data_IF_986868462725
#
_entry.id   IF_986868462725
#
_cell.length_a   1.000
_cell.length_b   1.000
_cell.length_c   1.000
_cell.angle_alpha   90.00
_cell.angle_beta   90.00
_cell.angle_gamma   90.00
#
_symmetry.space_group_name_H-M   'P 1'
#
loop_
_entity.id
_entity.type
_entity.pdbx_description
1 polymer ?
#
# COMPACT_ATOMS: atom_id res chain seq x y z
N UNK A 1 -0.67 6.97 -12.28
CA UNK A 1 -0.86 7.27 -10.71
C UNK A 1 -1.31 5.88 -10.45
N UNK A 2 -0.76 5.73 -9.34
CA UNK A 2 -1.39 4.29 -8.84
C UNK A 2 -1.74 3.52 -7.42
N UNK A 3 -1.91 2.62 -7.35
CA UNK A 3 -3.31 2.20 -6.19
C UNK A 3 -3.37 0.45 -5.32
N UNK A 4 -3.53 0.23 -3.97
CA UNK A 4 -3.31 -0.89 -3.46
C UNK A 4 -3.89 -1.92 -4.15
N UNK A 5 -3.66 -3.44 -4.11
CA UNK A 5 -4.50 -4.41 -4.03
C UNK A 5 -4.22 -5.46 -2.65
N UNK A 6 -5.35 -5.49 -1.96
CA UNK A 6 -5.58 -6.68 -1.30
C UNK A 6 -6.36 -7.36 -1.15
N UNK A 7 -6.85 -8.59 -1.82
CA UNK A 7 -7.84 -9.48 -2.10
C UNK A 7 -8.61 -10.16 -0.86
N UNK A 8 -9.58 -10.10 -0.10
CA UNK A 8 -9.96 -10.81 1.32
C UNK A 8 -9.94 -12.32 0.62
N UNK A 9 -9.56 -13.39 1.55
CA UNK A 9 -9.44 -14.74 0.99
C UNK A 9 -10.93 -15.03 1.70
N UNK A 10 -11.94 -15.88 0.40
CA UNK A 10 -12.95 -16.49 0.80
C UNK A 10 -13.05 -17.91 1.81
N UNK A 11 -13.93 -17.97 2.58
CA UNK A 11 -14.16 -19.37 3.25
C UNK A 11 -14.20 -20.68 2.76
N UNK A 12 -13.06 -21.62 3.15
CA UNK A 12 -13.30 -23.29 3.01
C UNK A 12 -14.08 -23.71 3.83
N UNK A 13 -14.88 -24.84 3.88
CA UNK A 13 -15.14 -25.84 4.97
C UNK A 13 -14.84 -26.85 4.97
N UNK A 14 -15.45 -27.32 6.67
CA UNK A 14 -14.61 -28.88 6.82
C UNK A 14 -14.94 -29.80 6.08
N UNK A 15 -14.19 -30.54 6.52
CA UNK A 15 -14.15 -32.60 5.94
C UNK A 15 -13.58 -33.13 6.69
N UNK A 16 -14.16 -34.19 7.79
CA UNK A 16 -13.51 -34.67 8.74
C UNK A 16 -13.37 -36.46 8.81
N UNK A 17 -12.24 -36.52 9.48
CA UNK A 17 -11.93 -37.78 9.32
C UNK A 17 -11.62 -38.58 10.60
N UNK A 18 -11.43 -39.80 10.95
CA UNK A 18 -11.14 -40.07 12.37
C UNK A 18 -9.97 -41.30 12.47
N UNK A 19 -10.02 -40.67 14.21
CA UNK A 19 -9.45 -41.48 14.81
C UNK A 19 -8.55 -42.85 15.15
N UNK A 20 -7.36 -42.87 16.06
CA UNK A 20 -6.29 -44.17 16.06
C UNK A 20 -5.91 -44.26 17.36
N UNK A 21 -5.03 -45.23 18.13
CA UNK A 21 -4.98 -46.00 19.43
C UNK A 21 -4.05 -46.37 19.29
N UNK A 22 -2.66 -46.97 20.46
CA UNK A 22 -2.59 -46.47 21.75
C UNK A 22 -1.00 -46.14 21.93
N UNK A 23 -0.79 -46.19 23.54
CA UNK A 23 0.52 -45.85 24.09
C UNK A 23 1.39 -46.68 24.40
N UNK A 24 2.74 -46.66 24.53
CA UNK A 24 3.47 -48.06 25.10
C UNK A 24 4.78 -47.15 24.86
N UNK A 25 5.93 -47.50 25.92
CA UNK A 25 6.37 -46.49 26.23
C UNK A 25 8.20 -47.36 26.10
N UNK A 26 9.28 -46.43 25.84
CA UNK A 26 10.69 -46.87 25.80
C UNK A 26 11.43 -45.79 26.51
N UNK A 27 12.83 -45.49 26.99
CA UNK A 27 13.57 -44.25 27.47
C UNK A 27 14.99 -44.58 26.77
N UNK A 28 15.66 -43.63 26.28
CA UNK A 28 16.74 -44.08 26.08
C UNK A 28 17.26 -42.14 25.90
N UNK A 29 18.51 -41.85 26.95
CA UNK A 29 19.18 -40.59 27.21
C UNK A 29 19.87 -40.50 26.08
N UNK A 30 19.81 -39.44 25.64
CA UNK A 30 21.06 -38.32 24.60
C UNK A 30 20.48 -36.91 24.95
N UNK A 31 21.75 -35.71 25.29
CA UNK A 31 21.08 -34.56 25.78
C UNK A 31 21.17 -34.01 24.17
N UNK A 32 19.81 -33.24 24.30
CA UNK A 32 19.65 -32.28 23.04
C UNK A 32 19.95 -30.82 23.20
N UNK A 33 20.26 -30.71 24.51
CA UNK A 33 19.89 -29.18 24.98
C UNK A 33 21.56 -27.88 24.08
N UNK A 34 21.76 -28.57 23.65
CA UNK A 34 23.28 -27.70 22.80
C UNK A 34 22.71 -27.21 21.17
N UNK A 35 22.01 -27.58 20.26
CA UNK A 35 21.63 -27.37 19.29
C UNK A 35 19.96 -26.74 18.83
N UNK A 36 19.02 -26.47 20.23
CA UNK A 36 17.91 -25.77 19.90
C UNK A 36 18.03 -24.06 19.97
N UNK A 37 18.68 -23.40 20.10
CA UNK A 37 18.89 -22.26 20.87
C UNK A 37 19.27 -21.23 19.90
N UNK A 38 19.27 -21.41 18.48
CA UNK A 38 19.93 -20.68 17.60
C UNK A 38 18.90 -20.61 16.36
N UNK A 39 17.67 -21.13 16.59
CA UNK A 39 16.64 -21.58 15.33
C UNK A 39 15.68 -20.43 15.71
N UNK A 40 15.08 -19.81 16.35
CA UNK A 40 13.92 -18.92 16.97
C UNK A 40 13.79 -17.42 16.44
N UNK A 41 14.91 -17.18 15.81
CA UNK A 41 14.94 -15.98 15.71
C UNK A 41 14.87 -14.84 14.06
N UNK A 42 13.78 -15.44 13.32
CA UNK A 42 13.54 -14.44 12.33
C UNK A 42 11.55 -14.40 12.59
N UNK A 43 11.33 -14.50 13.43
CA UNK A 43 9.84 -14.08 13.05
C UNK A 43 9.61 -12.54 11.63
N UNK A 44 9.62 -13.02 10.74
CA UNK A 44 9.76 -12.35 10.19
C UNK A 44 8.95 -10.74 9.51
N UNK A 45 9.98 -10.20 10.39
CA UNK A 45 9.19 -8.61 11.09
C UNK A 45 8.84 -7.75 9.44
N UNK A 46 8.09 -7.32 8.99
CA UNK A 46 7.34 -6.36 7.81
C UNK A 46 7.94 -5.02 8.66
N UNK A 47 8.91 -4.51 7.97
CA UNK A 47 9.30 -3.10 8.15
C UNK A 47 9.09 -2.39 7.22
N UNK A 48 8.26 -1.22 7.55
CA UNK A 48 8.62 -0.41 6.52
C UNK A 48 9.27 0.78 6.76
N UNK A 49 9.56 1.73 5.47
CA UNK A 49 10.64 2.41 5.50
C UNK A 49 11.17 3.22 3.66
N UNK A 50 11.17 4.57 3.56
CA UNK A 50 11.47 5.18 3.11
C UNK A 50 12.47 4.55 1.83
N UNK A 51 11.70 4.49 0.88
CA UNK A 51 12.88 4.04 -0.74
C UNK A 51 13.84 4.53 -0.95
N UNK A 52 14.65 3.70 -1.55
CA UNK A 52 16.23 4.02 -2.07
C UNK A 52 16.51 4.32 -3.55
N UNK A 53 16.97 4.58 -4.17
CA UNK A 53 17.08 4.66 -5.97
C UNK A 53 17.20 3.07 -6.54
N UNK A 54 17.75 1.99 -5.28
CA UNK A 54 17.83 0.73 -5.37
C UNK A 54 16.66 0.04 -5.82
N UNK A 55 15.69 0.25 -5.07
CA UNK A 55 14.36 -0.03 -4.77
C UNK A 55 13.14 0.30 -6.03
N UNK A 56 13.97 1.35 -6.85
CA UNK A 56 12.88 1.45 -7.70
C UNK A 56 12.79 0.60 -8.97
N UNK A 57 13.83 -0.53 -9.06
CA UNK A 57 13.22 -1.72 -10.18
C UNK A 57 12.73 -2.68 -9.41
N UNK A 58 12.40 -2.93 -7.92
CA UNK A 58 11.50 -3.94 -7.37
C UNK A 58 10.19 -3.24 -7.24
N UNK A 59 10.13 -1.93 -6.83
CA UNK A 59 9.14 -1.11 -7.23
C UNK A 59 8.35 -0.90 -8.52
N UNK A 60 8.69 -1.20 -9.59
CA UNK A 60 8.51 -1.51 -11.12
C UNK A 60 8.17 -2.57 -11.40
N UNK A 61 8.23 -3.56 -10.87
CA UNK A 61 7.84 -4.94 -11.17
C UNK A 61 6.93 -4.94 -10.35
N UNK A 62 6.81 -4.59 -9.43
CA UNK A 62 5.26 -4.50 -8.10
C UNK A 62 4.59 -4.07 -8.95
N UNK A 63 4.63 -2.69 -9.87
CA UNK A 63 3.41 -2.10 -10.40
C UNK A 63 3.11 -3.24 -11.73
N UNK A 64 4.17 -3.06 -12.40
CA UNK A 64 3.99 -3.75 -13.85
C UNK A 64 3.18 -5.35 -14.13
N UNK A 65 3.05 -5.74 -12.14
CA UNK A 65 2.13 -7.08 -11.78
C UNK A 65 0.48 -6.62 -11.67
N UNK A 66 0.51 -5.47 -11.49
CA UNK A 66 -1.57 -4.77 -12.02
C UNK A 66 -1.22 -3.76 -13.05
N UNK A 67 -0.14 -3.55 -14.01
CA UNK A 67 -0.56 -2.90 -15.41
C UNK A 67 -1.37 -3.91 -16.10
N UNK A 68 -1.15 -5.14 -16.13
CA UNK A 68 -1.86 -6.17 -17.42
C UNK A 68 -3.32 -5.63 -17.55
N UNK A 69 -3.33 -7.18 -17.87
CA UNK A 69 -5.29 -7.26 -18.27
C UNK A 69 -5.80 -7.31 -17.29
N UNK A 70 -6.93 -6.02 -17.06
CA UNK A 70 -7.77 -5.44 -15.75
C UNK A 70 -6.94 -5.02 -14.86
N UNK A 71 -6.05 -3.42 -15.62
CA UNK A 71 -5.19 -2.75 -14.99
C UNK A 71 -6.36 -2.42 -13.37
N UNK A 72 -5.48 -2.16 -12.44
CA UNK A 72 -5.74 -1.55 -11.32
C UNK A 72 -4.58 -0.23 -10.90
N UNK A 73 -3.17 -0.68 -11.66
CA UNK A 73 -2.46 0.61 -11.58
C UNK A 73 -1.93 1.05 -13.54
N UNK A 74 -1.60 2.08 -13.34
CA UNK A 74 -1.67 2.98 -14.35
C UNK A 74 -0.09 2.94 -13.99
N UNK A 75 0.55 2.45 -15.96
CA UNK A 75 2.01 2.56 -16.23
C UNK A 75 2.47 3.41 -16.12
N UNK A 76 3.14 4.03 -14.95
CA UNK A 76 4.58 4.53 -15.29
C UNK A 76 5.44 4.20 -15.87
N UNK A 77 6.23 5.36 -16.59
CA UNK A 77 7.50 5.72 -16.90
C UNK A 77 8.62 5.37 -15.44
N UNK A 78 9.77 4.67 -16.45
CA UNK A 78 11.04 3.73 -14.99
C UNK A 78 11.95 5.22 -14.68
N UNK A 79 11.61 5.96 -15.40
CA UNK A 79 12.43 7.50 -14.82
C UNK A 79 11.55 8.50 -13.72
N UNK A 80 10.56 8.41 -14.20
CA UNK A 80 9.18 8.97 -13.41
C UNK A 80 9.17 8.13 -11.63
N UNK A 81 9.79 6.70 -11.80
CA UNK A 81 9.89 6.06 -10.64
C UNK A 81 11.22 6.52 -9.59
N UNK A 82 11.97 7.41 -10.85
CA UNK A 82 13.50 7.49 -10.09
C UNK A 82 13.17 9.33 -9.22
N UNK A 83 12.45 9.81 -10.33
CA UNK A 83 12.10 11.20 -9.53
C UNK A 83 11.27 11.52 -8.54
N UNK A 84 10.20 10.98 -8.55
CA UNK A 84 9.37 10.28 -7.52
C UNK A 84 9.57 9.80 -6.03
N UNK A 85 10.91 9.05 -6.46
CA UNK A 85 11.43 8.26 -5.26
C UNK A 85 11.42 8.21 -3.74
N UNK A 86 11.49 10.18 -3.52
CA UNK A 86 11.33 9.97 -2.23
C UNK A 86 9.86 10.30 -1.76
N UNK A 87 9.30 10.43 -2.33
CA UNK A 87 7.60 10.32 -2.21
C UNK A 87 7.35 8.73 -1.21
N UNK A 88 8.07 7.87 -1.97
CA UNK A 88 7.81 5.89 -2.29
C UNK A 88 8.30 5.84 -0.86
N UNK A 89 7.46 4.83 -0.11
CA UNK A 89 8.11 4.01 1.19
C UNK A 89 7.60 2.35 0.15
N UNK A 90 8.74 1.84 0.93
CA UNK A 90 8.89 0.04 0.69
C UNK A 90 8.55 -0.19 2.00
N UNK A 91 7.88 -1.76 2.16
CA UNK A 91 7.87 -2.82 3.08
C UNK A 91 9.03 -3.87 2.62
N UNK A 92 9.59 -4.19 3.82
CA UNK A 92 10.79 -5.44 3.55
C UNK A 92 10.42 -6.39 4.79
N UNK A 93 10.31 -7.56 3.90
CA UNK A 93 10.70 -8.28 4.73
C UNK A 93 11.81 -9.24 4.45
N UNK A 94 12.30 -10.15 5.55
CA UNK A 94 13.56 -10.68 5.25
C UNK A 94 14.71 -10.43 4.33
N UNK A 95 14.79 -8.84 4.44
CA UNK A 95 15.38 -8.35 3.16
C UNK A 95 15.32 -7.88 2.09
N UNK A 96 14.08 -8.33 1.84
CA UNK A 96 13.72 -8.22 0.27
C UNK A 96 12.23 -7.88 0.10
N UNK A 97 12.33 -6.45 -0.73
CA UNK A 97 10.71 -5.39 -1.05
C UNK A 97 9.61 -6.06 -1.31
N UNK A 98 8.74 -6.04 -0.43
CA UNK A 98 7.60 -7.68 -0.77
C UNK A 98 6.34 -6.14 -1.29
N UNK A 99 6.55 -4.91 -0.72
CA UNK A 99 5.56 -3.86 -1.04
C UNK A 99 6.37 -2.70 -1.07
N UNK A 100 5.32 -1.64 -1.81
CA UNK A 100 5.50 -0.23 -1.56
C UNK A 100 4.45 0.39 -1.73
N UNK A 101 4.53 1.83 -1.61
CA UNK A 101 3.51 2.99 -1.14
C UNK A 101 4.30 4.52 -1.20
N UNK A 102 3.42 5.25 -2.10
CA UNK A 102 3.78 7.07 -2.14
C UNK A 102 2.87 7.75 -1.67
N UNK A 103 3.20 9.17 -1.16
CA UNK A 103 2.62 9.79 -0.62
C UNK A 103 2.85 11.35 -1.66
N UNK A 104 2.00 12.00 -2.49
CA UNK A 104 2.26 12.59 -3.43
C UNK A 104 1.54 13.91 -2.85
N UNK A 105 2.13 15.31 -2.60
CA UNK A 105 1.67 16.36 -2.22
C UNK A 105 1.42 17.42 -3.15
N UNK A 106 -0.10 17.58 -2.95
CA UNK A 106 -0.50 18.85 -4.19
C UNK A 106 -0.45 20.07 -3.59
N UNK A 107 -0.94 20.12 -2.83
CA UNK A 107 -1.34 21.81 -2.12
C UNK A 107 -0.82 21.48 -0.37
N UNK A 108 -1.09 22.79 -0.05
CA UNK A 108 0.02 22.89 1.36
C UNK A 108 -1.09 22.22 2.62
N UNK A 109 -2.35 21.37 2.48
CA UNK A 109 -2.87 20.90 3.61
C UNK A 109 -3.52 19.55 2.67
N UNK A 110 -3.35 19.17 1.61
CA UNK A 110 -4.10 18.04 0.97
C UNK A 110 -2.72 17.05 -0.22
N UNK A 111 -2.49 15.85 0.15
CA UNK A 111 -1.93 14.96 -0.09
C UNK A 111 -2.63 14.00 -0.73
N UNK A 112 -2.17 12.82 -1.98
CA UNK A 112 -2.75 11.83 -2.21
C UNK A 112 -1.51 10.61 -1.68
N UNK A 113 -2.61 9.49 -2.01
CA UNK A 113 -1.68 7.74 -1.41
C UNK A 113 -1.74 7.72 -2.74
N UNK A 114 -0.31 7.39 -3.53
CA UNK A 114 -0.35 6.67 -4.58
C UNK A 114 0.79 5.49 -4.55
N UNK A 115 1.08 4.80 -5.66
CA UNK A 115 1.72 3.53 -6.00
C UNK A 115 1.59 2.53 -4.44
N UNK A 116 0.48 2.45 -3.83
CA UNK A 116 0.33 1.31 -3.35
C UNK A 116 0.82 -0.18 -3.97
N UNK A 117 1.26 -1.22 -3.35
CA UNK A 117 1.50 -2.34 -3.75
C UNK A 117 2.02 -3.00 -3.18
N UNK A 118 1.56 -4.70 -3.13
CA UNK A 118 1.74 -5.83 -2.44
C UNK A 118 2.48 -6.40 -3.06
N UNK A 119 3.10 -7.40 -3.34
CA UNK A 119 3.30 -8.79 -3.49
C UNK A 119 2.55 -9.71 -4.11
N UNK A 120 2.32 -10.18 -4.86
CA UNK A 120 0.81 -11.55 -4.46
C UNK A 120 1.60 -12.38 -3.88
N UNK A 121 2.60 -12.90 -3.75
CA UNK A 121 2.79 -13.89 -2.34
C UNK A 121 2.56 -13.91 -1.06
N UNK A 122 2.50 -12.46 -0.94
CA UNK A 122 2.74 -11.34 0.81
C UNK A 122 1.38 -10.84 0.87
N UNK A 123 0.40 -10.96 0.02
CA UNK A 123 -1.13 -10.38 0.55
C UNK A 123 -1.65 -11.25 1.19
N UNK A 124 -2.26 -10.62 2.01
CA UNK A 124 -3.32 -11.13 3.83
C UNK A 124 -2.13 -11.18 5.09
N UNK A 125 -1.09 -10.64 4.66
CA UNK A 125 0.10 -10.38 6.17
C UNK A 125 -0.09 -9.26 6.41
N UNK A 126 -1.11 -8.33 6.46
CA UNK A 126 -1.15 -6.81 6.74
C UNK A 126 -0.45 -6.11 6.36
N UNK A 127 0.45 -6.38 5.18
CA UNK A 127 1.09 -5.35 4.50
C UNK A 127 1.18 -4.15 3.69
N UNK A 128 -0.27 -4.31 3.23
CA UNK A 128 -1.24 -2.78 2.71
C UNK A 128 -1.40 -2.14 3.87
N UNK A 129 -2.08 -2.62 5.24
CA UNK A 129 -2.10 -1.74 5.97
C UNK A 129 -0.81 -0.84 6.38
N UNK A 130 0.15 -1.93 6.96
CA UNK A 130 1.29 -1.35 7.32
C UNK A 130 1.62 0.13 6.49
N UNK A 131 1.86 -0.12 5.15
CA UNK A 131 2.34 1.05 4.45
C UNK A 131 1.52 1.98 4.31
N UNK A 132 -0.39 1.54 3.90
CA UNK A 132 -0.71 3.02 4.33
C UNK A 132 -0.89 3.73 5.79
N UNK A 133 -0.81 2.87 6.97
CA UNK A 133 -0.64 3.65 7.99
C UNK A 133 0.55 4.56 8.05
N UNK A 134 1.75 4.09 7.26
CA UNK A 134 2.88 4.66 7.38
C UNK A 134 2.76 6.42 6.58
N UNK A 135 2.08 6.13 5.58
CA UNK A 135 1.83 7.35 4.73
C UNK A 135 0.89 7.88 5.15
N UNK A 136 0.06 8.19 6.20
CA UNK A 136 -0.82 8.35 6.62
C UNK A 136 -0.29 9.49 7.83
N UNK A 137 0.65 8.64 8.66
CA UNK A 137 1.54 9.33 9.92
C UNK A 137 2.67 10.13 9.21
N UNK A 138 3.29 9.87 7.97
CA UNK A 138 4.13 10.97 7.33
C UNK A 138 3.19 11.88 6.47
N UNK A 139 2.05 12.25 6.43
CA UNK A 139 1.33 13.00 5.53
C UNK A 139 0.98 13.93 7.08
N UNK A 140 1.09 13.39 8.33
CA UNK A 140 0.88 14.26 9.78
C UNK A 140 1.79 15.17 9.41
N UNK A 141 3.62 14.43 9.57
CA UNK A 141 4.14 14.90 10.14
C UNK A 141 4.69 16.06 9.01
N UNK A 142 3.96 16.46 7.59
CA UNK A 142 3.82 17.49 6.90
C UNK A 142 3.26 18.36 7.22
N UNK A 143 2.15 18.29 8.23
CA UNK A 143 1.29 19.48 8.69
C UNK A 143 -0.07 19.27 7.46
N UNK A 144 -0.10 18.22 6.73
CA UNK A 144 -1.63 17.62 5.79
C UNK A 144 -2.38 18.29 6.61
N UNK A 145 -3.46 18.26 6.04
CA UNK A 145 -4.89 17.81 6.75
C UNK A 145 -5.86 17.13 6.43
N UNK A 146 -5.47 16.87 5.12
CA UNK A 146 -6.80 15.82 4.39
C UNK A 146 -5.92 15.11 3.15
N UNK A 147 -6.11 13.81 3.04
CA UNK A 147 -5.37 12.55 2.49
C UNK A 147 -6.41 12.32 1.25
N UNK A 148 -6.32 12.51 0.09
CA UNK A 148 -7.57 11.43 -0.74
C UNK A 148 -6.32 10.45 -1.78
N UNK A 149 -7.12 9.27 -1.84
CA UNK A 149 -7.29 8.14 -3.14
C UNK A 149 -8.19 8.13 -4.00
N UNK A 150 -7.50 7.30 -5.35
CA UNK A 150 -8.68 6.93 -6.36
C UNK A 150 -8.79 5.23 -6.22
N UNK A 151 -9.40 4.78 -5.51
CA UNK A 151 -9.40 3.31 -5.65
C UNK A 151 -10.45 2.38 -5.91
N UNK A 152 -10.08 0.74 -6.00
CA UNK A 152 -11.33 -0.12 -6.14
C UNK A 152 -11.32 -1.09 -4.37
N UNK A 153 -10.17 -0.60 -3.67
CA UNK A 153 -10.53 -1.61 -2.91
C UNK A 153 -10.98 -0.61 -1.59
N UNK A 154 -12.18 0.00 -1.67
CA UNK A 154 -12.55 0.85 -0.89
C UNK A 154 -12.69 0.43 0.62
N UNK A 155 -13.51 -0.92 0.59
CA UNK A 155 -13.05 -1.87 2.43
C UNK A 155 -11.99 -1.58 2.46
N UNK A 156 -10.88 -1.70 1.88
CA UNK A 156 -9.36 -1.81 2.69
C UNK A 156 -9.48 -0.24 3.02
N UNK A 157 -9.51 0.76 2.11
CA UNK A 157 -9.32 2.49 2.86
C UNK A 157 -9.94 2.85 3.44
N UNK A 158 -11.44 2.17 3.93
CA UNK A 158 -12.28 2.76 4.21
C UNK A 158 -11.71 1.94 6.43
N UNK A 159 -11.23 1.19 6.23
CA UNK A 159 -10.04 0.67 7.64
C UNK A 159 -9.42 1.50 8.37
N UNK A 160 -8.70 2.42 7.24
CA UNK A 160 -8.24 4.01 7.40
C UNK A 160 -8.85 5.21 7.84
N UNK A 161 -9.86 5.08 7.93
CA UNK A 161 -10.82 5.92 8.05
C UNK A 161 -11.77 6.78 6.72
N UNK A 162 -11.05 6.51 5.44
CA UNK A 162 -11.11 6.97 4.51
C UNK A 162 -12.75 6.84 4.16
N UNK A 163 -13.20 8.30 3.62
CA UNK A 163 -14.56 7.95 3.16
C UNK A 163 -14.99 8.66 1.51
N UNK A 164 -16.06 7.80 0.43
CA UNK A 164 -16.03 8.32 -0.58
C UNK A 164 -16.34 9.51 -0.33
N UNK A 165 -15.83 9.95 -1.74
CA UNK A 165 -16.34 11.54 -1.95
C UNK A 165 -17.11 11.54 -3.26
N UNK A 166 -17.57 13.08 -3.54
CA UNK A 166 -18.49 13.07 -5.30
C UNK A 166 -17.23 14.08 -5.40
N UNK A 167 -16.70 14.55 -6.79
CA UNK A 167 -16.58 15.63 -7.45
C UNK A 167 -15.06 15.99 -6.62
N UNK A 168 -14.07 17.49 -7.02
CA UNK A 168 -13.38 17.75 -6.80
C UNK A 168 -12.78 18.22 -5.15
N UNK A 169 -12.35 17.76 -4.12
CA UNK A 169 -12.30 18.77 -3.04
C UNK A 169 -11.57 19.60 -2.68
N UNK A 170 -11.24 20.58 -3.61
CA UNK A 170 -11.02 21.51 -3.42
C UNK A 170 -11.42 22.90 -3.69
N UNK A 171 -11.04 24.30 -3.21
CA UNK A 171 -11.65 25.84 -3.65
C UNK A 171 -11.25 25.84 -5.11
N UNK A 172 -12.21 26.60 -5.57
CA UNK A 172 -11.91 27.03 -6.65
C UNK A 172 -10.65 27.81 -7.55
N UNK A 173 -9.89 28.53 -5.82
CA UNK A 173 -8.74 28.94 -6.10
C UNK A 173 -7.33 28.05 -6.36
N UNK A 174 -7.87 26.75 -5.44
CA UNK A 174 -6.53 25.82 -5.52
C UNK A 174 -7.01 24.75 -6.57
N UNK A 175 -7.97 24.86 -7.06
CA UNK A 175 -8.34 24.08 -8.44
C UNK A 175 -7.42 24.85 -9.79
N UNK A 176 -7.98 26.24 -9.37
CA UNK A 176 -6.79 26.53 -10.33
C UNK A 176 -5.41 26.90 -10.75
N UNK A 177 -4.95 26.50 -9.53
CA UNK A 177 -3.70 26.33 -9.10
C UNK A 177 -2.98 25.36 -9.30
N UNK A 178 -3.21 24.32 -9.40
CA UNK A 178 -3.46 22.67 -9.70
C UNK A 178 -3.46 22.82 -10.87
N UNK A 179 -4.14 23.41 -11.88
CA UNK A 179 -4.37 23.32 -13.27
C UNK A 179 -3.27 24.01 -13.95
N UNK A 180 -2.59 24.84 -13.65
CA UNK A 180 -0.90 24.86 -14.31
C UNK A 180 -0.01 24.34 -13.25
N UNK A 181 0.14 23.01 -12.99
CA UNK A 181 0.66 21.44 -12.22
C UNK A 181 0.89 21.22 -14.23
N UNK A 182 1.59 20.57 -14.43
CA UNK A 182 2.04 19.57 -15.52
C UNK A 182 2.37 18.12 -14.57
N UNK A 183 1.66 17.51 -13.39
CA UNK A 183 1.74 16.52 -12.99
C UNK A 183 0.39 16.06 -13.50
N UNK A 184 0.66 15.05 -14.26
CA UNK A 184 -0.42 13.52 -14.68
C UNK A 184 -1.66 13.60 -13.90
N UNK A 185 -1.55 13.27 -12.05
CA UNK A 185 -1.71 12.77 -10.93
C UNK A 185 -2.76 13.76 -10.57
N UNK A 186 -2.13 15.12 -10.49
CA UNK A 186 -3.33 17.12 -10.06
C UNK A 186 -4.14 16.33 -11.01
N UNK A 187 -3.66 16.79 -12.47
CA UNK A 187 -5.03 16.09 -13.38
C UNK A 187 -5.87 15.51 -13.17
N UNK A 188 -5.38 14.23 -13.15
CA UNK A 188 -6.40 13.43 -13.12
C UNK A 188 -7.58 13.59 -11.41
N UNK A 189 -6.88 14.19 -10.32
CA UNK A 189 -7.41 14.37 -9.62
C UNK A 189 -8.55 15.48 -9.49
N UNK A 190 -8.16 16.47 -10.12
CA UNK A 190 -8.85 17.58 -10.64
C UNK A 190 -10.38 17.19 -11.63
N UNK A 191 -10.07 16.17 -12.25
CA UNK A 191 -11.19 15.38 -13.15
C UNK A 191 -11.27 16.17 -14.21
N UNK A 192 -10.08 17.08 -14.93
CA UNK A 192 -10.32 17.76 -16.28
C UNK A 192 -10.40 16.83 -16.88
N UNK A 193 -11.49 17.61 -18.16
CA UNK A 193 -11.10 17.03 -19.50
C UNK A 193 -10.38 16.69 -20.57
N UNK A 194 -9.62 17.45 -20.29
CA UNK A 194 -8.27 17.38 -20.77
C UNK A 194 -7.19 16.39 -20.49
N UNK A 195 -7.35 15.87 -19.75
CA UNK A 195 -6.65 14.97 -18.45
C UNK A 195 -7.58 13.38 -18.58
N UNK A 196 -7.87 12.77 -18.86
CA UNK A 196 -8.65 11.55 -19.02
C UNK A 196 -9.64 11.16 -18.02
N UNK A 197 -10.58 11.29 -17.49
CA UNK A 197 -11.56 11.83 -16.31
C UNK A 197 -11.35 10.20 -15.91
N UNK A 198 -11.34 10.05 -14.88
CA UNK A 198 -10.80 9.02 -13.93
C UNK A 198 -11.20 7.63 -14.28
N UNK A 199 -10.03 7.14 -15.44
CA UNK A 199 -10.63 6.56 -16.92
C UNK A 199 -10.55 4.90 -16.49
N UNK A 200 -10.23 4.84 -14.71
CA UNK A 200 -10.56 3.15 -14.55
C UNK A 200 -11.83 2.77 -13.93
N UNK A 201 -12.39 3.69 -13.46
CA UNK A 201 -13.88 3.82 -13.26
C UNK A 201 -13.97 3.64 -11.64
N UNK A 202 -12.62 4.08 -11.27
CA UNK A 202 -12.99 3.85 -9.44
C UNK A 202 -13.25 4.84 -8.47
N UNK A 203 -13.02 4.19 -6.92
CA UNK A 203 -14.05 5.29 -6.33
C UNK A 203 -12.89 6.39 -5.63
N UNK A 204 -13.16 7.49 -5.57
CA UNK A 204 -12.84 8.77 -4.82
C UNK A 204 -12.93 8.93 -3.40
N UNK A 205 -11.40 8.95 -2.52
CA UNK A 205 -12.19 8.28 -1.31
C UNK A 205 -10.81 9.61 -0.47
N UNK A 206 -11.80 9.68 0.30
CA UNK A 206 -10.85 11.45 1.27
C UNK A 206 -10.86 11.25 2.82
N UNK A 207 -9.91 11.25 3.34
CA UNK A 207 -9.30 11.07 5.02
C UNK A 207 -9.18 12.88 5.40
N UNK A 208 -9.36 12.69 6.49
CA UNK A 208 -9.00 13.86 6.81
C UNK A 208 -8.38 13.59 8.10
N UNK A 209 -7.22 14.17 8.89
CA UNK A 209 -6.43 13.82 10.09
C UNK A 209 -6.88 14.44 11.03
N UNK A 210 -7.22 13.67 11.69
CA UNK A 210 -7.07 14.55 13.67
C UNK A 210 -5.70 15.55 14.11
N UNK A 211 -6.13 15.64 15.29
CA UNK A 211 -5.17 16.53 15.42
C UNK A 211 -3.96 15.83 15.86
N UNK A 212 -4.56 14.43 16.91
CA UNK A 212 -3.45 13.17 16.84
C UNK A 212 -2.88 12.84 15.76
N UNK A 213 -2.94 13.20 14.95
CA UNK A 213 -2.42 12.57 13.43
C UNK A 213 -1.64 13.70 12.54
N UNK A 214 -1.54 14.42 13.23
CA UNK A 214 -0.91 15.73 12.66
C UNK A 214 0.60 16.38 13.37
#
# INVERSE_FOLDING_TARGET
>A
MEQVAEHSPTQAVHGTGKAGQEAGPGGGSADPERDHREAEADEATVRVRRARTRDVRVIRRLVDTYGGAGRRLLEKATVTLYEDVQEFWVAEQTGAVVGCGALHVLWEDLAEIRTVAVDPGCRGLGIGNRIVSELIRTAGELGLRRVFCLTFEVGFFARHGFREIQGTPVSPEVYAELLASYDEGVAEFLDLEHVKPNTLGNTRMLLHLTEDQR
#
